data_IF_457191430440
#
_entry.id   IF_457191430440
#
_cell.length_a   1.000
_cell.length_b   1.000
_cell.length_c   1.000
_cell.angle_alpha   90.00
_cell.angle_beta   90.00
_cell.angle_gamma   90.00
#
_symmetry.space_group_name_H-M   'P 1'
#
loop_
_entity.id
_entity.type
_entity.pdbx_description
1 polymer ?
#
# COMPACT_ATOMS: atom_id res chain seq x y z
N UNK A 1 7.48 -27.88 -17.04
CA UNK A 1 7.30 -26.44 -17.12
C UNK A 1 7.10 -25.50 -17.91
N UNK A 2 5.96 -24.92 -17.59
CA UNK A 2 5.38 -24.04 -18.62
C UNK A 2 5.34 -22.56 -18.04
N UNK A 3 6.12 -21.62 -19.17
CA UNK A 3 5.85 -20.61 -19.47
C UNK A 3 5.95 -19.58 -18.62
N UNK A 4 6.52 -18.70 -18.15
CA UNK A 4 6.56 -17.56 -17.21
C UNK A 4 6.55 -16.14 -19.04
N UNK A 5 5.41 -16.26 -19.36
CA UNK A 5 6.07 -14.76 -20.25
C UNK A 5 6.19 -13.75 -20.02
N UNK A 6 6.93 -12.77 -19.77
CA UNK A 6 7.02 -11.54 -19.23
C UNK A 6 6.51 -10.75 -19.74
N UNK A 7 5.02 -9.99 -19.56
CA UNK A 7 4.10 -9.78 -20.05
C UNK A 7 4.62 -7.95 -19.28
N UNK A 8 5.20 -7.05 -20.16
CA UNK A 8 5.79 -5.99 -19.55
C UNK A 8 5.03 -4.79 -20.02
N UNK A 9 3.71 -4.86 -20.55
CA UNK A 9 2.33 -4.25 -21.19
C UNK A 9 1.61 -3.79 -20.61
N UNK A 10 1.77 -3.60 -19.06
CA UNK A 10 0.85 -2.71 -18.30
C UNK A 10 0.98 -3.00 -16.90
N UNK A 11 1.88 -2.27 -16.52
CA UNK A 11 2.48 -2.14 -15.07
C UNK A 11 2.11 -0.49 -14.79
N UNK A 12 1.09 -0.56 -13.65
CA UNK A 12 0.68 0.89 -12.87
C UNK A 12 1.79 1.71 -12.37
N UNK A 13 1.94 2.84 -12.38
CA UNK A 13 3.03 3.52 -11.55
C UNK A 13 3.57 3.25 -10.35
N UNK A 14 4.22 2.90 -9.47
CA UNK A 14 3.73 2.43 -8.27
C UNK A 14 3.24 3.02 -7.27
N UNK A 15 3.12 4.35 -7.49
CA UNK A 15 2.29 5.80 -6.34
C UNK A 15 0.56 5.01 -6.95
N UNK A 16 0.36 4.92 -8.09
CA UNK A 16 -1.07 4.37 -8.50
C UNK A 16 -1.33 3.45 -8.08
N UNK A 17 -0.61 2.09 -8.29
CA UNK A 17 -0.66 1.04 -7.26
C UNK A 17 -1.30 1.10 -5.83
N UNK A 18 -0.30 1.78 -5.17
CA UNK A 18 -0.12 1.97 -3.68
C UNK A 18 -1.45 2.57 -3.52
N UNK A 19 -1.95 3.98 -4.06
CA UNK A 19 -3.26 4.50 -3.71
C UNK A 19 -4.66 3.72 -4.39
N UNK A 20 -4.87 3.17 -5.50
CA UNK A 20 -5.94 2.32 -5.52
C UNK A 20 -6.23 0.84 -5.40
N UNK A 21 -4.67 0.08 -4.65
CA UNK A 21 -4.63 -0.89 -4.33
C UNK A 21 -4.71 -1.72 -5.51
N UNK A 22 -3.92 -1.38 -6.74
CA UNK A 22 -4.14 -2.35 -7.75
C UNK A 22 -3.01 -3.52 -7.75
N UNK A 23 -3.33 -4.34 -8.65
CA UNK A 23 -2.31 -5.93 -8.92
C UNK A 23 -0.95 -4.90 -9.98
N UNK A 24 0.16 -5.18 -9.23
CA UNK A 24 1.32 -4.54 -10.30
C UNK A 24 1.17 -5.48 -11.30
N UNK A 25 0.70 -6.71 -11.75
CA UNK A 25 0.94 -7.27 -12.79
C UNK A 25 0.15 -6.57 -14.24
N UNK A 26 -1.47 -6.73 -13.32
CA UNK A 26 -2.43 -6.35 -14.40
C UNK A 26 -3.00 -5.24 -14.32
N UNK A 27 -2.54 -4.41 -13.39
CA UNK A 27 -3.28 -3.44 -12.93
C UNK A 27 -4.56 -3.38 -12.58
N UNK A 28 -5.09 -4.84 -12.57
CA UNK A 28 -6.37 -4.72 -11.84
C UNK A 28 -7.11 -4.07 -9.89
N UNK A 29 -7.51 -2.99 -9.88
CA UNK A 29 -7.92 -3.37 -7.93
C UNK A 29 -8.44 -4.53 -7.71
N UNK A 30 -7.18 -5.58 -7.45
CA UNK A 30 -7.99 -6.89 -6.71
C UNK A 30 -7.06 -7.03 -5.45
N UNK A 31 -5.96 -6.03 -5.42
CA UNK A 31 -5.01 -6.16 -4.13
C UNK A 31 -5.36 -6.70 -2.91
N UNK A 32 -6.95 -6.19 -2.30
CA UNK A 32 -7.19 -6.29 -1.39
C UNK A 32 -8.66 -6.73 -1.11
N UNK A 33 -8.77 -7.59 0.01
CA UNK A 33 -9.89 -8.29 0.46
C UNK A 33 -10.73 -7.83 1.31
N UNK A 34 -10.12 -7.02 2.10
CA UNK A 34 -10.98 -6.23 3.20
C UNK A 34 -10.35 -4.76 3.49
N UNK A 35 -10.38 -3.80 4.68
CA UNK A 35 -9.85 -2.63 4.79
C UNK A 35 -8.55 -2.81 5.14
N UNK A 36 -7.93 -3.87 5.26
CA UNK A 36 -6.41 -3.83 5.38
C UNK A 36 -5.66 -5.07 5.48
N UNK A 37 -6.68 -6.05 4.52
CA UNK A 37 -6.19 -7.49 4.41
C UNK A 37 -5.50 -7.32 2.79
N UNK A 38 -4.62 -8.34 2.29
CA UNK A 38 -4.09 -8.63 1.06
C UNK A 38 -5.35 -9.86 0.85
N UNK A 39 -5.66 -9.83 -0.49
CA UNK A 39 -6.01 -11.46 -1.45
C UNK A 39 -4.82 -12.04 -1.23
N UNK A 40 -5.20 -13.41 -1.39
CA UNK A 40 -3.99 -14.41 -1.31
C UNK A 40 -3.46 -14.43 -2.80
N UNK A 41 -4.20 -14.20 -3.41
CA UNK A 41 -4.13 -13.74 -5.07
C UNK A 41 -5.32 -13.02 -6.15
N UNK A 42 -4.20 -12.39 -7.32
CA UNK A 42 -4.93 -11.35 -8.11
C UNK A 42 -6.19 -12.93 -9.32
N UNK A 43 -7.80 -11.99 -8.35
CA UNK A 43 -8.65 -12.54 -8.96
C UNK A 43 -9.04 -12.65 -10.91
N UNK A 44 -8.22 -11.68 -11.43
CA UNK A 44 -7.73 -11.42 -12.69
C UNK A 44 -6.68 -12.40 -13.49
N UNK A 45 -5.72 -11.98 -12.80
CA UNK A 45 -4.15 -12.68 -13.59
C UNK A 45 -3.48 -13.72 -12.84
N UNK A 46 -4.36 -14.24 -11.72
CA UNK A 46 -3.94 -15.44 -10.89
C UNK A 46 -2.60 -14.99 -10.16
N UNK A 47 -1.78 -13.95 -9.70
CA UNK A 47 -1.26 -13.54 -9.35
C UNK A 47 -0.62 -13.77 -7.87
N UNK A 48 0.10 -14.56 -7.36
CA UNK A 48 0.03 -14.70 -5.74
C UNK A 48 0.75 -13.72 -5.21
N UNK A 49 -0.27 -13.05 -3.97
CA UNK A 49 0.34 -12.15 -3.46
C UNK A 49 1.31 -12.67 -2.02
N UNK A 50 0.30 -13.99 -2.02
CA UNK A 50 1.45 -14.80 -0.19
C UNK A 50 3.25 -14.42 -0.25
N UNK A 51 3.48 -14.68 -1.45
CA UNK A 51 5.01 -14.62 -2.05
C UNK A 51 6.31 -13.38 -1.67
N UNK A 52 5.37 -12.29 -1.77
CA UNK A 52 5.37 -10.88 -1.46
C UNK A 52 5.56 -10.61 0.48
N UNK A 53 5.97 -11.25 0.86
CA UNK A 53 6.32 -10.83 2.60
C UNK A 53 7.07 -9.59 2.74
N UNK A 54 5.74 -8.42 2.67
CA UNK A 54 6.69 -7.19 2.72
C UNK A 54 6.49 -7.12 4.25
N UNK A 55 7.62 -6.59 5.08
CA UNK A 55 7.40 -6.66 6.24
C UNK A 55 6.79 -5.45 6.91
N UNK A 56 6.10 -5.47 8.05
CA UNK A 56 5.55 -4.15 8.58
C UNK A 56 6.36 -3.31 9.22
N UNK A 57 7.69 -3.07 8.57
CA UNK A 57 8.33 -2.02 9.48
C UNK A 57 7.96 -0.59 8.61
N UNK A 58 7.86 -0.47 7.52
CA UNK A 58 7.53 0.95 7.09
C UNK A 58 5.74 1.18 6.93
N UNK A 59 5.08 0.10 7.83
CA UNK A 59 4.03 0.23 8.44
C UNK A 59 3.84 1.10 9.65
N UNK A 60 4.62 1.02 10.09
CA UNK A 60 4.98 1.27 11.90
C UNK A 60 5.26 2.60 11.50
N UNK A 61 6.50 3.01 10.88
CA UNK A 61 6.84 4.74 10.53
C UNK A 61 5.77 5.25 10.26
N UNK A 62 5.13 5.03 9.20
CA UNK A 62 4.16 6.01 8.28
C UNK A 62 3.08 6.26 9.56
N UNK A 63 2.63 5.58 10.53
CA UNK A 63 1.81 5.52 11.30
C UNK A 63 2.21 6.76 12.71
N UNK A 64 3.49 6.16 12.82
CA UNK A 64 4.23 7.42 13.64
C UNK A 64 4.00 9.14 13.20
N UNK A 65 4.49 8.84 11.92
CA UNK A 65 4.09 10.14 11.22
C UNK A 65 2.56 10.94 11.05
N UNK A 66 1.63 10.00 10.54
CA UNK A 66 0.43 10.19 10.94
C UNK A 66 -0.21 10.52 11.89
N UNK A 67 -0.08 9.57 13.45
CA UNK A 67 -0.05 10.07 14.83
C UNK A 67 0.37 11.44 15.07
N UNK A 68 1.93 11.73 14.55
CA UNK A 68 2.23 13.78 14.88
C UNK A 68 1.65 14.21 14.08
N UNK A 69 1.07 13.84 12.71
CA UNK A 69 0.18 15.08 12.09
C UNK A 69 -0.94 15.28 12.76
N UNK A 70 -1.46 14.21 13.09
CA UNK A 70 -2.63 14.23 14.06
C UNK A 70 -2.86 15.12 15.34
N UNK A 71 -1.84 15.08 16.19
CA UNK A 71 -1.64 15.66 17.23
C UNK A 71 -1.44 16.49 16.85
N UNK A 72 -0.33 17.52 16.30
CA UNK A 72 -0.54 18.56 15.98
C UNK A 72 -1.30 19.56 15.50
N UNK A 73 -2.17 18.71 14.55
CA UNK A 73 -3.44 19.12 13.65
C UNK A 73 -4.83 19.63 15.00
N UNK A 74 -4.84 18.39 16.11
CA UNK A 74 -5.75 18.41 17.02
C UNK A 74 -5.48 19.48 18.06
N UNK A 75 -3.99 19.80 18.70
CA UNK A 75 -3.47 21.16 19.30
C UNK A 75 -3.93 22.48 18.56
N UNK A 76 -3.84 22.52 16.97
CA UNK A 76 -3.98 23.58 16.61
C UNK A 76 -5.26 23.91 16.53
N UNK A 77 -6.29 23.03 16.49
CA UNK A 77 -7.58 23.13 16.21
C UNK A 77 -8.06 23.49 17.38
N UNK A 78 -7.97 22.96 18.11
CA UNK A 78 -7.99 23.37 20.20
C UNK A 78 -7.77 24.95 20.65
N UNK A 79 -6.81 25.34 19.66
CA UNK A 79 -5.71 26.43 20.48
C UNK A 79 -6.55 27.29 19.73
N UNK A 80 -6.90 27.61 18.48
CA UNK A 80 -7.90 28.04 17.45
C UNK A 80 -9.11 28.30 18.07
N UNK A 81 -9.94 27.22 17.51
CA UNK A 81 -11.88 27.13 17.95
C UNK A 81 -12.52 26.86 18.96
N UNK A 82 -11.23 26.31 19.97
CA UNK A 82 -11.89 25.57 21.32
C UNK A 82 -12.94 24.73 21.37
N UNK A 83 -13.14 23.71 20.35
CA UNK A 83 -14.75 23.38 20.44
C UNK A 83 -14.97 22.16 21.23
N UNK A 84 -16.44 22.24 21.44
CA UNK A 84 -16.57 21.63 23.00
C UNK A 84 -16.24 19.81 22.28
N UNK A 85 -15.82 19.03 23.29
CA UNK A 85 -15.43 18.13 23.42
C UNK A 85 -16.05 16.88 22.75
N UNK A 86 -17.51 17.16 21.72
CA UNK A 86 -18.00 15.99 21.64
C UNK A 86 -17.38 16.03 20.50
N UNK A 87 -17.26 17.07 19.62
CA UNK A 87 -17.10 17.41 18.38
C UNK A 87 -15.38 16.86 18.31
N UNK A 88 -14.64 16.85 19.37
CA UNK A 88 -13.14 16.33 19.29
C UNK A 88 -13.35 14.96 18.93
N UNK A 89 -14.21 13.87 19.54
CA UNK A 89 -14.39 12.68 19.04
C UNK A 89 -14.68 12.46 17.86
N UNK A 90 -16.11 12.82 17.67
CA UNK A 90 -16.96 12.45 15.93
C UNK A 90 -15.70 13.09 14.96
N UNK A 91 -14.59 13.83 14.96
CA UNK A 91 -14.12 14.28 14.17
C UNK A 91 -12.45 13.63 14.34
N UNK A 92 -11.94 13.81 15.23
CA UNK A 92 -10.70 12.90 15.50
C UNK A 92 -10.70 11.17 15.09
N UNK A 93 -11.89 10.37 15.61
CA UNK A 93 -12.43 9.22 15.61
C UNK A 93 -12.46 8.86 14.66
N UNK A 94 -12.86 9.53 13.36
CA UNK A 94 -13.45 8.77 12.36
C UNK A 94 -11.80 8.80 11.20
N UNK A 95 -11.37 10.44 11.50
CA UNK A 95 -10.39 10.62 10.83
C UNK A 95 -8.93 10.12 11.14
N UNK A 96 -8.47 9.34 12.18
CA UNK A 96 -7.63 8.72 12.96
C UNK A 96 -7.81 7.26 12.00
N UNK A 97 -9.06 7.07 12.11
CA UNK A 97 -9.03 5.30 11.86
C UNK A 97 -9.14 5.67 10.80
N UNK A 98 -9.77 6.60 9.87
CA UNK A 98 -9.27 6.75 8.32
C UNK A 98 -8.01 6.78 7.52
N UNK A 99 -6.97 7.49 8.43
CA UNK A 99 -5.72 7.80 8.23
C UNK A 99 -5.01 6.86 8.36
N UNK A 100 -4.86 6.17 9.19
CA UNK A 100 -4.41 4.63 9.83
C UNK A 100 -4.66 4.01 8.60
N UNK A 101 -6.06 3.08 8.54
CA UNK A 101 -6.49 2.02 7.46
C UNK A 101 -5.55 2.38 6.52
N UNK A 102 -6.01 4.00 5.84
CA UNK A 102 -5.56 4.09 4.69
C UNK A 102 -3.83 4.21 4.38
N UNK A 103 -3.41 5.03 5.21
CA UNK A 103 -1.82 4.59 5.32
C UNK A 103 -1.18 3.54 5.30
N UNK A 104 -1.61 2.57 6.09
CA UNK A 104 -1.35 0.77 6.34
C UNK A 104 -1.30 0.12 4.76
N UNK A 105 -2.96 0.53 4.04
CA UNK A 105 -3.28 0.18 2.54
C UNK A 105 -2.28 0.66 1.54
N UNK A 106 -2.13 1.99 1.85
CA UNK A 106 -0.90 2.79 0.63
C UNK A 106 0.21 1.81 0.76
N UNK A 107 0.93 2.16 2.20
CA UNK A 107 2.18 1.52 2.48
C UNK A 107 2.47 0.11 1.78
N UNK A 108 1.62 -1.05 2.71
CA UNK A 108 1.71 -2.15 2.24
C UNK A 108 1.87 -2.54 0.58
N UNK A 109 0.34 -1.98 -0.49
CA UNK A 109 0.76 -1.67 -1.43
C UNK A 109 1.88 -1.16 -2.33
N UNK A 110 2.70 -0.36 -1.56
CA UNK A 110 3.50 0.49 -2.54
C UNK A 110 4.82 -0.51 -2.40
N UNK A 111 5.08 -0.93 -1.34
CA UNK A 111 6.31 -2.19 -0.83
C UNK A 111 6.08 -3.11 -1.93
N UNK A 112 4.91 -4.02 -2.02
CA UNK A 112 4.43 -4.81 -2.52
C UNK A 112 4.46 -4.65 -4.30
N UNK A 113 4.45 -3.64 -5.02
CA UNK A 113 4.68 -3.03 -5.95
C UNK A 113 5.96 -3.12 -6.45
N UNK A 114 6.57 -2.59 -5.52
CA UNK A 114 8.06 -2.03 -5.64
C UNK A 114 8.83 -3.50 -5.13
N UNK A 115 8.58 -4.82 -4.46
CA UNK A 115 9.52 -5.87 -4.87
C UNK A 115 9.34 -6.62 -6.25
N UNK A 116 7.65 -6.62 -6.32
CA UNK A 116 7.35 -7.01 -8.22
C UNK A 116 8.25 -6.79 -9.29
N UNK A 117 8.82 -5.33 -8.75
CA UNK A 117 9.32 -4.62 -9.46
C UNK A 117 11.00 -5.06 -9.48
N UNK A 118 11.42 -5.14 -8.49
CA UNK A 118 12.63 -5.73 -8.08
C UNK A 118 12.91 -7.22 -8.86
N UNK A 119 12.36 -8.33 -8.16
CA UNK A 119 11.84 -9.27 -8.54
C UNK A 119 12.62 -9.81 -10.39
N UNK A 120 10.98 -8.80 -10.85
CA UNK A 120 11.44 -8.37 -12.41
C UNK A 120 12.33 -8.18 -12.92
N UNK A 121 13.82 -7.54 -11.91
CA UNK A 121 14.52 -6.57 -12.56
C UNK A 121 15.76 -7.57 -12.47
N UNK A 122 15.79 -8.21 -11.42
CA UNK A 122 16.51 -9.50 -11.07
C UNK A 122 16.32 -10.69 -11.79
N UNK A 123 15.31 -11.11 -12.15
CA UNK A 123 15.12 -12.18 -13.30
C UNK A 123 15.55 -11.93 -15.10
N UNK A 124 15.40 -10.31 -15.52
CA UNK A 124 16.45 -10.17 -16.52
C UNK A 124 17.85 -10.25 -16.69
N UNK A 125 18.46 -10.19 -15.45
CA UNK A 125 19.85 -9.70 -14.88
C UNK A 125 20.08 -11.51 -15.55
N UNK A 126 19.68 -12.44 -14.80
CA UNK A 126 19.83 -13.83 -14.46
C UNK A 126 20.00 -14.87 -16.04
N UNK A 127 19.06 -13.83 -17.36
CA UNK A 127 19.10 -13.92 -18.98
C UNK A 127 19.47 -13.70 -19.43
N UNK A 128 20.59 -13.14 -19.15
CA UNK A 128 21.47 -12.23 -19.31
C UNK A 128 22.32 -13.20 -20.31
N UNK A 129 23.32 -12.86 -21.47
CA UNK A 129 23.94 -14.05 -22.49
C UNK A 129 25.14 -14.13 -21.41
N UNK A 130 25.03 -15.42 -21.37
CA UNK A 130 25.89 -16.12 -20.65
C UNK A 130 27.44 -16.76 -21.87
N UNK A 131 28.47 -15.53 -21.98
CA UNK A 131 29.65 -16.05 -22.96
C UNK A 131 30.00 -17.29 -22.20
#
# INVERSE_FOLDING_TARGET
>A
MPGQKPDQKGQPPVARAALFGLCPRCGAQTLFDGPVKFASHCRVCALDYSTYNVGDGPAAFLTLIIGALLIVAALTLDAVARPPFWVHILLWVPLTAAAVVYGLRVGKAALLAIEHQRQAAEGRKLDGPHD
#
